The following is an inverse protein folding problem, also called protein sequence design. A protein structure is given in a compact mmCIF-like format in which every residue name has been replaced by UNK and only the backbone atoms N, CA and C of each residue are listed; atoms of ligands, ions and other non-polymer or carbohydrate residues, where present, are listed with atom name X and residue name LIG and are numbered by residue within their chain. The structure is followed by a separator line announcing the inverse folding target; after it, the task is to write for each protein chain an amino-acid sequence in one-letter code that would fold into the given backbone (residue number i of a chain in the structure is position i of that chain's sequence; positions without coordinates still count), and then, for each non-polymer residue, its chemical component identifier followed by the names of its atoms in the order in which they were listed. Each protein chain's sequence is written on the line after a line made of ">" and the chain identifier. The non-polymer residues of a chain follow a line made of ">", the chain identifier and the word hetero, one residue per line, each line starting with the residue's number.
data_IF_168943352939
#
_entry.id   IF_168943352939
#
_cell.length_a   1.000
_cell.length_b   1.000
_cell.length_c   1.000
_cell.angle_alpha   90.00
_cell.angle_beta   90.00
_cell.angle_gamma   90.00
#
_symmetry.space_group_name_H-M   'P 1'
#
loop_
_entity.id
_entity.type
_entity.pdbx_description
1 polymer ?
#
# COMPACT_ATOMS: atom_id res chain seq x y z
N UNK A 1 8.43 18.28 2.09
CA UNK A 1 8.83 17.48 1.85
C UNK A 1 8.86 16.79 0.62
N UNK A 2 9.64 16.84 0.03
CA UNK A 2 9.16 16.18 -1.01
C UNK A 2 9.37 14.20 -0.61
N UNK A 3 8.30 14.37 -1.73
CA UNK A 3 8.05 13.08 -1.66
C UNK A 3 8.86 11.76 -2.20
N UNK A 4 9.98 12.30 -2.25
CA UNK A 4 10.85 11.62 -3.12
C UNK A 4 11.17 10.11 -2.96
N UNK A 5 11.01 9.12 -2.87
CA UNK A 5 11.94 7.82 -2.58
C UNK A 5 12.45 7.27 -3.23
N UNK A 6 13.74 6.67 -2.14
CA UNK A 6 14.73 5.81 -3.08
C UNK A 6 14.43 4.67 -2.08
N UNK A 7 13.89 3.89 -2.30
CA UNK A 7 14.13 2.44 -1.35
C UNK A 7 13.57 2.01 -0.46
N UNK A 8 12.59 3.15 -0.44
CA UNK A 8 11.34 2.82 0.66
C UNK A 8 10.60 4.13 0.50
N UNK A 9 9.88 4.26 1.66
CA UNK A 9 8.43 4.87 1.94
C UNK A 9 9.46 5.67 3.43
N UNK A 10 9.27 7.06 3.33
CA UNK A 10 9.62 7.77 4.34
C UNK A 10 8.75 8.01 5.34
N UNK A 11 9.24 8.35 6.71
CA UNK A 11 7.98 8.45 7.63
C UNK A 11 7.88 9.95 8.46
N UNK A 12 9.31 10.72 7.60
CA UNK A 12 9.14 12.21 7.70
C UNK A 12 7.86 13.05 7.82
N UNK A 13 6.80 13.36 8.67
CA UNK A 13 5.90 14.20 8.76
C UNK A 13 4.73 13.42 9.06
N UNK A 14 4.60 12.36 9.49
CA UNK A 14 3.58 11.22 9.42
C UNK A 14 3.49 11.06 10.93
N UNK A 15 2.22 10.73 11.44
CA UNK A 15 2.12 10.59 13.29
C UNK A 15 1.66 9.50 13.08
N UNK A 16 2.40 8.68 13.72
CA UNK A 16 1.77 7.45 13.63
C UNK A 16 0.92 6.78 15.24
N UNK A 17 1.15 8.11 16.23
CA UNK A 17 0.20 8.09 17.15
C UNK A 17 -1.41 8.25 16.58
N UNK A 18 -1.54 8.80 16.27
CA UNK A 18 -3.23 9.04 15.05
C UNK A 18 -3.44 8.39 14.18
N UNK A 19 -2.84 8.19 13.36
CA UNK A 19 -2.65 7.46 12.29
C UNK A 19 -2.82 5.72 11.82
N UNK A 20 -3.52 5.07 11.06
CA UNK A 20 -2.91 3.87 10.94
C UNK A 20 -2.67 4.00 9.65
N UNK A 21 -1.60 3.24 9.52
CA UNK A 21 -0.74 3.19 8.40
C UNK A 21 -0.99 1.95 7.61
N UNK A 22 -1.00 1.67 6.37
CA UNK A 22 -1.07 0.11 5.61
C UNK A 22 0.17 0.63 4.07
N UNK A 23 1.30 0.28 4.20
CA UNK A 23 2.07 -0.13 3.29
C UNK A 23 2.92 -0.94 3.22
N UNK A 24 3.65 -0.71 1.92
CA UNK A 24 4.17 -1.94 1.52
C UNK A 24 4.84 -1.66 0.32
N UNK A 25 5.66 -2.39 -0.52
CA UNK A 25 6.14 -2.82 -1.56
C UNK A 25 5.41 -3.76 -2.67
N UNK A 26 5.37 -3.57 -4.45
CA UNK A 26 4.90 -4.64 -5.05
C UNK A 26 6.67 -5.05 -5.86
N UNK A 27 5.97 -6.51 -5.94
CA UNK A 27 7.49 -6.88 -7.08
C UNK A 27 6.66 -7.74 -7.60
N UNK A 28 7.13 -8.23 -8.97
CA UNK A 28 7.30 -9.15 -10.03
C UNK A 28 8.81 -10.16 -9.91
N UNK A 29 8.68 -11.23 -10.18
CA UNK A 29 9.73 -11.97 -10.36
C UNK A 29 10.93 -11.61 -9.38
N UNK A 30 10.74 -10.89 -8.08
CA UNK A 30 11.69 -10.28 -7.13
C UNK A 30 12.31 -8.79 -6.90
N UNK A 31 11.64 -8.41 -8.89
CA UNK A 31 11.79 -7.02 -9.15
C UNK A 31 10.79 -5.65 -8.88
N UNK A 32 11.14 -4.72 -8.07
CA UNK A 32 10.05 -3.71 -7.50
C UNK A 32 9.35 -3.38 -9.30
N UNK A 33 8.15 -3.46 -9.34
CA UNK A 33 6.92 -2.85 -10.26
C UNK A 33 7.42 -1.44 -10.24
N UNK A 34 7.11 -0.79 -11.08
CA UNK A 34 7.23 0.78 -11.29
C UNK A 34 5.96 1.85 -12.02
N UNK A 35 5.02 0.46 -12.05
CA UNK A 35 3.87 0.92 -12.88
C UNK A 35 2.87 -0.14 -12.40
N UNK A 36 1.83 0.52 -12.20
CA UNK A 36 0.36 -0.18 -11.80
C UNK A 36 0.14 0.29 -10.46
N UNK A 37 -1.20 -0.28 -9.92
CA UNK A 37 -2.16 0.79 -8.86
C UNK A 37 -1.83 -0.11 -7.86
N UNK A 38 -2.71 0.41 -6.22
CA UNK A 38 -3.11 -0.96 -5.25
C UNK A 38 -4.08 0.11 -4.70
N UNK A 39 -5.67 -0.53 -4.89
CA UNK A 39 -6.27 -0.51 -4.39
C UNK A 39 -6.71 -0.60 -2.52
N UNK A 40 -7.43 0.36 -2.16
CA UNK A 40 -7.72 -0.07 -0.50
C UNK A 40 -9.34 -0.08 -0.53
N UNK A 41 -9.58 -1.16 -0.43
CA UNK A 41 -11.01 -1.87 -0.31
C UNK A 41 -11.51 -1.88 0.95
N UNK A 42 -12.56 -1.62 1.21
CA UNK A 42 -13.78 -1.42 2.96
C UNK A 42 -13.51 -3.74 3.00
N UNK A 43 -13.76 -3.43 4.41
CA UNK A 43 -14.57 -4.89 4.46
C UNK A 43 -15.54 -5.75 3.55
N UNK A 44 -16.50 -4.57 3.35
CA UNK A 44 -17.60 -4.92 2.74
C UNK A 44 -16.96 -5.02 0.76
N UNK A 45 -16.14 -4.87 0.84
CA UNK A 45 -15.27 -4.80 -0.57
C UNK A 45 -15.57 -3.58 -1.74
N UNK A 46 -15.88 -2.87 -0.79
CA UNK A 46 -15.77 -1.40 -1.39
C UNK A 46 -15.03 -0.22 -1.68
N UNK A 47 -14.91 0.08 -2.76
CA UNK A 47 -13.67 1.54 -2.73
C UNK A 47 -13.37 1.98 -2.00
N UNK A 48 -12.49 2.66 -1.60
CA UNK A 48 -11.79 3.41 -0.69
C UNK A 48 -11.19 4.69 -1.15
N UNK A 49 -9.91 3.79 -1.55
CA UNK A 49 -8.54 4.46 -1.72
C UNK A 49 -8.11 3.52 -3.54
N UNK A 50 -6.99 4.58 -4.11
CA UNK A 50 -6.13 4.09 -5.07
C UNK A 50 -4.95 4.83 -4.76
N UNK A 51 -3.68 4.54 -4.54
CA UNK A 51 -2.97 5.03 -5.21
C UNK A 51 -1.79 4.09 -6.37
N UNK A 52 -0.99 5.23 -7.02
CA UNK A 52 0.12 4.28 -8.12
C UNK A 52 1.36 4.18 -7.04
N UNK A 53 2.18 2.69 -7.84
CA UNK A 53 3.22 2.63 -6.98
C UNK A 53 4.12 3.45 -7.57
N UNK A 54 4.95 3.38 -6.55
CA UNK A 54 5.99 4.72 -6.81
C UNK A 54 6.87 4.04 -7.60
N UNK A 55 8.28 4.68 -7.93
CA UNK A 55 9.46 4.35 -9.01
C UNK A 55 10.04 2.85 -8.04
N UNK A 56 9.83 2.60 -6.85
CA UNK A 56 10.58 1.07 -6.30
C UNK A 56 9.11 0.69 -6.17
N UNK A 57 8.20 0.63 -6.44
CA UNK A 57 7.13 -0.25 -6.33
C UNK A 57 6.26 0.23 -4.91
N UNK A 58 6.51 0.78 -3.97
CA UNK A 58 6.29 1.10 -2.83
C UNK A 58 4.77 1.91 -3.01
N UNK A 59 4.01 1.89 -1.91
CA UNK A 59 2.35 2.08 -2.02
C UNK A 59 2.27 2.54 -0.26
N UNK A 60 1.46 3.56 -0.15
CA UNK A 60 0.71 3.55 1.76
C UNK A 60 -0.37 4.15 1.44
N UNK A 61 -1.08 3.88 2.31
CA UNK A 61 -2.52 4.36 2.65
C UNK A 61 -2.46 5.11 3.91
N UNK A 62 -3.34 5.73 4.45
CA UNK A 62 -3.79 6.13 5.64
C UNK A 62 -5.17 5.89 5.97
N UNK A 63 -5.66 4.50 6.47
CA UNK A 63 -6.69 3.89 6.74
C UNK A 63 -7.05 4.14 8.15
N UNK A 64 -8.50 3.61 8.20
CA UNK A 64 -9.05 3.60 9.81
C UNK A 64 -8.58 2.25 10.52
N UNK A 65 -9.10 2.03 12.08
CA UNK A 65 -9.27 0.90 12.35
C UNK A 65 -9.76 -0.32 11.32
N UNK A 66 -9.25 -1.34 11.71
CA UNK A 66 -10.28 -1.95 11.10
C UNK A 66 -9.32 -3.25 10.08
N UNK A 67 -10.11 -3.96 9.04
CA UNK A 67 -9.73 -5.02 8.03
C UNK A 67 -10.25 -4.77 6.72
N UNK A 68 -8.80 -4.28 6.10
CA UNK A 68 -8.62 -3.98 4.92
C UNK A 68 -8.17 -5.10 3.47
N UNK A 69 -8.98 -4.84 2.31
CA UNK A 69 -8.45 -5.36 1.25
C UNK A 69 -7.66 -4.36 0.17
N UNK A 70 -6.33 -5.19 -0.07
CA UNK A 70 -5.53 -4.58 -1.02
C UNK A 70 -5.61 -4.98 -2.53
N UNK A 71 -6.17 -4.27 -3.55
CA UNK A 71 -6.32 -4.94 -4.63
C UNK A 71 -4.99 -4.23 -5.63
N UNK A 72 -3.84 -5.10 -5.96
CA UNK A 72 -3.30 -4.85 -7.05
C UNK A 72 -3.29 -4.82 -8.03
N UNK A 73 -3.29 -4.08 -8.86
CA UNK A 73 -3.42 -4.15 -10.29
C UNK A 73 -2.16 -3.75 -11.32
N UNK A 74 -1.65 -3.89 -12.00
CA UNK A 74 -0.40 -4.05 -12.64
C UNK A 74 -0.77 -4.49 -13.92
N UNK A 75 -0.52 -3.43 -14.78
CA UNK A 75 -0.20 -4.29 -16.42
C UNK A 75 -0.12 -5.47 -16.83
N UNK A 76 -0.68 -6.23 -17.37
CA UNK A 76 0.07 -7.72 -17.98
C UNK A 76 -0.18 -9.00 -16.68
N UNK A 77 -0.45 -8.71 -15.37
CA UNK A 77 -0.55 -9.40 -14.91
C UNK A 77 -2.43 -9.53 -14.18
N UNK A 78 -2.34 -10.50 -13.16
CA UNK A 78 -4.09 -10.44 -12.84
C UNK A 78 -3.88 -10.05 -11.58
N UNK A 79 -5.27 -9.64 -10.99
CA UNK A 79 -5.26 -8.85 -9.71
C UNK A 79 -4.57 -9.34 -8.75
N UNK A 80 -4.23 -9.13 -7.58
CA UNK A 80 -3.73 -9.68 -6.51
C UNK A 80 -4.54 -9.17 -5.42
N UNK A 81 -5.25 -9.97 -4.51
CA UNK A 81 -5.66 -9.25 -3.52
C UNK A 81 -5.21 -9.60 -1.98
N UNK A 82 -4.79 -9.20 -1.06
CA UNK A 82 -4.40 -8.95 -0.08
C UNK A 82 -5.16 -8.68 1.63
N UNK A 83 -5.70 -9.28 2.54
CA UNK A 83 -6.39 -8.60 3.52
C UNK A 83 -5.02 -8.56 4.55
N UNK A 84 -5.57 -7.47 5.12
CA UNK A 84 -4.30 -6.51 6.07
C UNK A 84 -5.55 -5.74 6.93
N UNK A 85 -4.69 -6.05 8.39
CA UNK A 85 -5.45 -5.53 9.43
C UNK A 85 -4.47 -3.92 10.10
N UNK A 86 -5.49 -2.87 9.89
CA UNK A 86 -5.02 -1.81 10.28
C UNK A 86 -5.24 -1.18 11.62
N UNK A 87 -4.99 -0.24 12.35
CA UNK A 87 -4.73 -0.02 13.70
C UNK A 87 -4.03 1.52 13.79
N UNK A 88 -5.08 1.96 14.53
CA UNK A 88 -4.39 3.29 14.73
C UNK A 88 -3.28 3.60 15.79
N UNK A 89 -2.27 4.41 15.37
CA UNK A 89 -0.82 3.99 15.85
C UNK A 89 0.22 2.82 15.58
N UNK A 90 -0.34 2.13 14.38
CA UNK A 90 0.67 1.26 14.07
C UNK A 90 0.86 1.27 12.51
N UNK A 91 1.59 0.53 12.04
CA UNK A 91 1.93 0.40 10.48
C UNK A 91 1.85 -0.40 10.08
N UNK A 92 1.30 -1.38 9.31
CA UNK A 92 1.09 -2.30 8.48
C UNK A 92 1.48 -2.82 7.85
N UNK A 93 2.68 -4.06 7.19
CA UNK A 93 3.66 -3.50 6.26
C UNK A 93 3.15 -4.74 5.36
N UNK A 94 3.02 -4.51 4.34
CA UNK A 94 2.17 -5.69 3.39
C UNK A 94 2.60 -5.58 1.54
N UNK A 95 3.96 -6.79 1.59
CA UNK A 95 4.57 -6.45 0.57
C UNK A 95 3.84 -7.55 -0.44
N UNK A 96 3.50 -7.52 -1.31
CA UNK A 96 2.58 -7.59 -2.35
C UNK A 96 3.13 -8.52 -3.62
N UNK A 97 3.34 -9.86 -4.38
CA UNK A 97 4.52 -9.72 -5.49
C UNK A 97 3.23 -11.00 -6.26
N UNK A 98 3.54 -10.28 -7.02
CA UNK A 98 2.21 -10.43 -8.65
C UNK A 98 3.20 -10.99 -9.87
#
# INVERSE_FOLDING_TARGET
>A
MCGAIEGGLSLDGINTKTEAIVQGQVTKGGEPISTGYVRLLDRTGEFTAEVPVSATGHFRFFAGDGEWTLRTLVPGAEPVDRTVQAAVGSIAEVDIAV
#
